data_IF_764671943446
#
_entry.id   IF_764671943446
#
_cell.length_a   1.000
_cell.length_b   1.000
_cell.length_c   1.000
_cell.angle_alpha   90.00
_cell.angle_beta   90.00
_cell.angle_gamma   90.00
#
_symmetry.space_group_name_H-M   'P 1'
#
loop_
_entity.id
_entity.type
_entity.pdbx_description
1 polymer ?
#
# COMPACT_ATOMS: atom_id res chain seq x y z
N UNK A 1 -14.95 5.52 3.00
CA UNK A 1 -14.04 5.38 3.52
C UNK A 1 -12.98 4.41 2.74
N UNK A 2 -12.15 4.44 3.25
CA UNK A 2 -10.80 3.55 2.21
C UNK A 2 -11.25 2.27 2.88
N UNK A 3 -10.59 0.94 2.08
CA UNK A 3 -10.68 -0.16 2.57
C UNK A 3 -9.13 -0.75 2.58
N UNK A 4 -8.77 -1.93 3.26
CA UNK A 4 -7.68 -2.52 3.26
C UNK A 4 -6.51 -2.72 1.98
N UNK A 5 -7.56 -2.74 0.59
CA UNK A 5 -7.58 -2.85 -0.65
C UNK A 5 -6.56 -1.33 -0.89
N UNK A 6 -7.41 -0.60 -0.73
CA UNK A 6 -7.05 0.51 -1.12
C UNK A 6 -5.63 1.14 -0.06
N UNK A 7 -5.72 1.06 1.05
CA UNK A 7 -4.43 1.44 2.05
C UNK A 7 -3.67 0.71 1.37
N UNK A 8 -3.72 -0.39 1.22
CA UNK A 8 -2.17 -1.36 0.69
C UNK A 8 -1.92 -0.68 -0.96
N UNK A 9 -2.37 -0.39 -1.67
CA UNK A 9 -2.01 0.77 -2.98
C UNK A 9 -1.44 1.88 -2.73
N UNK A 10 -1.96 2.60 -1.54
CA UNK A 10 -1.59 3.90 -1.25
C UNK A 10 0.00 3.46 -0.46
N UNK A 11 0.26 2.37 0.02
CA UNK A 11 1.32 2.18 1.05
C UNK A 11 2.64 1.80 0.29
N UNK A 12 2.39 1.27 -1.39
CA UNK A 12 3.50 0.93 -2.27
C UNK A 12 3.96 2.48 -2.85
N UNK A 13 2.76 3.24 -3.49
CA UNK A 13 2.58 4.13 -4.13
C UNK A 13 3.35 5.24 -3.22
N UNK A 14 3.17 5.54 -2.03
CA UNK A 14 3.91 6.51 -1.07
C UNK A 14 5.26 6.26 -1.28
N UNK A 15 5.87 4.72 -1.38
CA UNK A 15 7.61 4.46 -1.22
C UNK A 15 7.57 4.40 -3.15
N UNK A 16 6.97 4.52 -3.78
CA UNK A 16 7.79 4.64 -5.36
C UNK A 16 8.08 6.40 -5.77
N UNK A 17 9.25 7.05 -5.39
CA UNK A 17 9.14 8.16 -6.27
C UNK A 17 8.70 9.29 -7.34
N UNK A 18 8.97 8.00 -8.16
CA UNK A 18 8.16 8.13 -10.07
C UNK A 18 7.09 7.34 -9.89
N UNK A 19 6.19 6.57 -9.21
CA UNK A 19 4.38 6.21 -9.03
C UNK A 19 5.29 4.75 -9.55
N UNK A 20 4.37 3.83 -9.97
CA UNK A 20 4.41 2.38 -10.16
C UNK A 20 3.19 2.31 -11.15
N UNK A 21 3.06 1.18 -12.31
CA UNK A 21 2.62 0.83 -13.00
C UNK A 21 0.98 -0.16 -12.13
N UNK A 22 -0.06 -0.31 -12.94
CA UNK A 22 -1.01 -1.29 -12.15
C UNK A 22 -0.25 -2.45 -12.42
N UNK A 23 0.46 -3.41 -13.12
CA UNK A 23 1.21 -4.44 -13.31
C UNK A 23 2.28 -4.42 -11.78
N UNK A 24 3.09 -3.43 -11.86
CA UNK A 24 4.02 -3.44 -10.61
C UNK A 24 2.88 -3.68 -9.36
N UNK A 25 2.18 -2.97 -9.35
CA UNK A 25 1.02 -2.34 -8.37
C UNK A 25 0.70 -4.62 -7.52
N UNK A 26 0.19 -4.91 -8.74
CA UNK A 26 0.21 -6.27 -8.63
C UNK A 26 1.24 -7.35 -8.60
N UNK A 27 2.31 -7.42 -8.80
CA UNK A 27 3.51 -8.20 -8.64
C UNK A 27 3.83 -7.75 -7.33
N UNK A 28 4.06 -6.67 -6.93
CA UNK A 28 4.68 -6.36 -5.40
C UNK A 28 3.64 -6.72 -4.27
N UNK A 29 2.16 -6.32 -4.46
CA UNK A 29 0.94 -6.65 -3.00
C UNK A 29 0.67 -8.42 -3.47
N UNK A 30 1.08 -9.13 -4.63
CA UNK A 30 0.75 -10.48 -4.56
C UNK A 30 -0.45 -10.46 -5.05
N UNK A 31 -1.59 -9.65 -5.86
CA UNK A 31 -2.97 -9.70 -5.69
C UNK A 31 -2.90 -9.45 -7.58
N UNK A 32 -4.25 -9.73 -7.69
CA UNK A 32 -4.50 -10.19 -9.48
C UNK A 32 -4.95 -8.49 -10.12
N UNK A 33 -4.49 -8.22 -11.25
CA UNK A 33 -4.18 -7.43 -12.08
C UNK A 33 -5.59 -6.64 -12.02
N UNK A 34 -6.67 -7.50 -11.79
CA UNK A 34 -8.04 -7.18 -12.12
C UNK A 34 -8.93 -6.65 -10.64
N UNK A 35 -7.91 -6.95 -9.61
CA UNK A 35 -8.09 -6.19 -7.91
C UNK A 35 -7.40 -5.09 -8.43
N UNK A 36 -5.97 -4.72 -8.38
CA UNK A 36 -5.65 -3.44 -8.55
C UNK A 36 -6.55 -2.75 -9.37
N UNK A 37 -6.62 -3.32 -10.81
CA UNK A 37 -7.53 -2.13 -12.22
C UNK A 37 -9.09 -1.64 -10.42
N UNK A 38 -9.42 -2.46 -10.25
CA UNK A 38 -10.92 -2.16 -9.17
C UNK A 38 -10.16 -0.88 -8.33
N UNK A 39 -9.11 -1.21 -7.56
CA UNK A 39 -8.99 -0.54 -6.35
C UNK A 39 -8.40 0.86 -6.80
N UNK A 40 -7.40 0.76 -7.75
CA UNK A 40 -6.96 2.06 -8.87
C UNK A 40 -8.12 3.08 -9.08
N UNK A 41 -8.94 2.57 -9.76
CA UNK A 41 -10.23 3.17 -9.73
C UNK A 41 -11.21 3.66 -8.91
N UNK A 42 -11.31 3.26 -8.49
CA UNK A 42 -12.10 3.25 -6.59
C UNK A 42 -10.79 4.80 -6.11
N UNK A 43 -10.01 4.51 -6.42
CA UNK A 43 -8.70 5.35 -5.78
C UNK A 43 -8.49 6.83 -6.92
N UNK A 44 -8.79 6.51 -7.60
CA UNK A 44 -8.51 7.88 -8.74
C UNK A 44 -9.51 8.07 -9.07
N UNK A 45 -11.15 7.71 -8.81
CA UNK A 45 -12.45 8.67 -8.87
C UNK A 45 -12.56 8.99 -6.72
N UNK A 46 -11.61 8.79 -6.28
CA UNK A 46 -11.65 9.56 -4.46
C UNK A 46 -10.80 10.67 -4.72
N UNK A 47 -9.80 11.08 -5.76
CA UNK A 47 -8.93 11.80 -6.36
C UNK A 47 -7.86 11.88 -5.11
N UNK A 48 -7.69 10.00 -4.61
CA UNK A 48 -6.14 10.16 -4.04
C UNK A 48 -4.98 9.92 -4.74
N UNK A 49 -5.22 9.03 -6.23
CA UNK A 49 -4.33 8.95 -7.15
C UNK A 49 -4.64 9.64 -8.18
N UNK A 50 -3.70 9.84 -9.25
CA UNK A 50 -3.79 10.35 -10.44
C UNK A 50 -2.92 9.25 -11.50
N UNK A 51 -3.61 8.78 -12.84
CA UNK A 51 -2.54 8.33 -13.94
C UNK A 51 -2.18 8.83 -14.39
N UNK A 52 -0.62 8.63 -15.08
CA UNK A 52 -0.03 9.61 -16.32
C UNK A 52 -0.65 9.15 -17.39
N UNK A 53 -2.03 9.85 -17.57
CA UNK A 53 -2.98 9.78 -19.15
C UNK A 53 -1.98 10.12 -20.13
N UNK A 54 -1.37 9.43 -20.89
CA UNK A 54 -1.71 9.94 -22.42
C UNK A 54 -2.43 9.85 -23.47
N UNK A 55 -3.33 9.59 -23.30
CA UNK A 55 -4.83 9.28 -24.08
C UNK A 55 -5.34 7.79 -24.55
N UNK A 56 -3.83 6.91 -25.05
CA UNK A 56 -4.55 5.82 -25.02
C UNK A 56 -5.03 4.55 -24.22
N UNK A 57 -6.26 3.96 -24.53
CA UNK A 57 -6.11 2.36 -23.57
C UNK A 57 -5.41 1.49 -23.38
N UNK A 58 -4.58 1.70 -24.65
CA UNK A 58 -3.21 0.51 -24.41
C UNK A 58 -2.03 0.74 -23.66
N UNK A 59 -1.90 2.44 -23.61
CA UNK A 59 -0.66 2.94 -22.41
C UNK A 59 -1.50 3.44 -21.35
N UNK A 60 -2.74 3.44 -21.46
CA UNK A 60 -2.82 3.66 -19.58
C UNK A 60 -3.25 2.58 -18.75
N UNK A 61 -2.72 1.69 -19.08
CA UNK A 61 -2.38 0.15 -18.76
C UNK A 61 -0.83 0.00 -18.34
N UNK A 62 -0.23 0.76 -18.62
CA UNK A 62 1.56 1.28 -18.51
C UNK A 62 2.03 1.99 -17.99
N UNK A 63 1.02 2.92 -17.65
CA UNK A 63 0.94 4.92 -17.11
C UNK A 63 1.31 4.09 -15.87
N UNK A 64 2.30 4.94 -15.11
CA UNK A 64 2.66 5.15 -13.96
C UNK A 64 1.46 5.84 -12.93
N UNK A 65 0.85 5.41 -12.17
CA UNK A 65 -0.07 6.03 -11.07
C UNK A 65 1.04 6.64 -10.26
N UNK A 66 0.34 7.80 -9.87
CA UNK A 66 1.20 8.18 -8.47
C UNK A 66 0.04 9.05 -7.51
N UNK A 67 1.15 9.03 -6.11
CA UNK A 67 -0.25 9.50 -5.32
C UNK A 67 -0.56 11.28 -5.66
N UNK A 68 -1.57 11.72 -5.40
CA UNK A 68 -1.83 13.49 -5.34
C UNK A 68 -1.48 13.57 -4.12
N UNK A 69 -1.94 15.16 -3.63
CA UNK A 69 -1.64 15.52 -2.63
C UNK A 69 -2.44 15.09 -1.10
N UNK A 70 -3.72 14.75 -1.48
CA UNK A 70 -4.91 14.39 -1.03
C UNK A 70 -4.51 12.67 -0.30
N UNK A 71 -4.00 11.79 -1.15
CA UNK A 71 -3.36 10.44 -1.23
C UNK A 71 -2.13 10.82 -0.15
N UNK A 72 -0.85 11.24 -0.68
CA UNK A 72 -0.32 11.69 0.51
C UNK A 72 -0.81 11.79 1.98
N UNK A 73 -1.64 12.91 1.84
CA UNK A 73 -1.99 13.31 3.30
C UNK A 73 -2.82 12.23 3.89
N UNK A 74 -3.48 11.75 3.32
CA UNK A 74 -4.15 10.22 4.18
C UNK A 74 -3.28 9.14 4.37
N UNK A 75 -2.15 9.16 3.64
CA UNK A 75 -1.17 7.90 3.80
C UNK A 75 -0.11 8.70 5.24
N UNK A 76 0.19 9.93 5.08
CA UNK A 76 0.42 10.18 6.76
C UNK A 76 -0.24 10.07 7.69
N UNK A 77 -1.95 10.77 7.81
CA UNK A 77 -2.75 10.58 8.22
C UNK A 77 -2.72 9.19 9.11
N UNK A 78 -2.48 7.82 7.94
CA UNK A 78 -2.56 6.60 8.48
C UNK A 78 -1.70 6.33 9.42
N UNK A 79 0.01 6.40 8.76
CA UNK A 79 1.48 6.46 9.34
C UNK A 79 1.40 6.67 10.62
N UNK A 80 0.39 7.87 10.99
CA UNK A 80 0.92 8.45 12.38
C UNK A 80 0.20 7.54 13.50
N UNK A 81 -1.51 7.33 12.88
CA UNK A 81 -2.10 5.97 13.60
C UNK A 81 -1.34 5.00 14.14
N UNK A 82 -0.78 4.39 12.83
CA UNK A 82 0.12 3.10 13.28
C UNK A 82 0.98 3.05 14.33
N UNK A 83 2.03 4.22 14.13
CA UNK A 83 2.95 4.80 14.87
C UNK A 83 2.76 4.56 16.27
N UNK A 84 1.65 5.59 16.38
CA UNK A 84 0.93 5.67 17.94
C UNK A 84 0.72 4.09 18.53
N UNK A 85 -0.10 3.20 17.68
CA UNK A 85 -0.75 2.23 17.78
C UNK A 85 0.70 1.20 18.43
N UNK A 86 1.67 1.11 17.50
CA UNK A 86 3.10 0.46 17.73
C UNK A 86 3.49 0.96 18.87
N UNK A 87 3.88 2.47 19.23
CA UNK A 87 4.62 3.31 20.47
C UNK A 87 3.77 2.83 21.68
N UNK A 88 2.65 2.41 21.61
CA UNK A 88 1.77 2.35 22.80
C UNK A 88 1.76 0.60 23.14
N UNK A 89 1.86 0.06 22.02
CA UNK A 89 1.92 -1.52 22.31
C UNK A 89 3.23 -2.17 22.63
N UNK A 90 4.48 -1.12 21.81
CA UNK A 90 5.26 -0.82 22.69
C UNK A 90 6.39 -0.80 23.65
N UNK A 91 5.69 0.18 24.35
CA UNK A 91 5.51 0.47 25.62
C UNK A 91 5.12 -0.59 26.58
N UNK A 92 3.83 -1.44 26.08
CA UNK A 92 3.01 -2.31 26.66
C UNK A 92 3.90 -3.55 26.92
N UNK A 93 4.59 -3.70 26.08
CA UNK A 93 5.58 -4.88 25.74
C UNK A 93 7.35 -4.44 26.41
N UNK A 94 7.83 -5.78 27.27
CA UNK A 94 9.32 -5.73 27.10
C UNK A 94 9.99 -5.75 25.88
N UNK A 95 11.38 -5.54 25.90
CA UNK A 95 12.39 -5.62 24.43
C UNK A 95 12.38 -6.93 24.02
N UNK A 96 12.19 -7.76 24.98
CA UNK A 96 12.65 -9.37 24.41
C UNK A 96 11.05 -10.09 23.56
N UNK A 97 10.25 -9.54 24.29
CA UNK A 97 9.05 -9.89 23.80
C UNK A 97 8.23 -9.22 22.74
N UNK A 98 8.56 -7.74 22.61
CA UNK A 98 8.70 -7.48 21.09
C UNK A 98 9.56 -7.75 20.05
N UNK A 99 10.97 -8.16 20.23
CA UNK A 99 11.77 -9.11 19.10
C UNK A 99 11.31 -10.39 19.18
N UNK A 100 10.58 -11.16 19.57
CA UNK A 100 9.79 -12.25 19.85
C UNK A 100 8.23 -12.24 18.63
N UNK A 101 7.90 -11.11 18.97
CA UNK A 101 6.74 -10.77 18.25
C UNK A 101 6.55 -10.57 16.94
N UNK A 102 7.94 -9.85 16.52
CA UNK A 102 8.73 -9.83 14.97
C UNK A 102 9.08 -10.47 14.37
N UNK A 103 9.83 -11.63 15.05
CA UNK A 103 10.42 -13.16 14.94
C UNK A 103 9.15 -14.12 14.43
N UNK A 104 8.15 -13.97 15.29
CA UNK A 104 6.87 -14.54 14.45
C UNK A 104 6.15 -14.46 13.74
N UNK A 105 6.13 -13.24 13.53
CA UNK A 105 5.46 -12.12 12.02
C UNK A 105 5.94 -12.52 11.05
N UNK A 106 7.51 -12.45 10.93
CA UNK A 106 8.49 -12.58 9.96
C UNK A 106 8.72 -14.17 9.46
N UNK A 107 8.16 -15.03 10.55
CA UNK A 107 8.38 -16.36 9.90
C UNK A 107 7.03 -16.98 9.77
N UNK A 108 6.01 -16.15 10.31
CA UNK A 108 4.84 -16.40 9.57
C UNK A 108 3.98 -15.89 7.98
N UNK A 109 5.00 -14.71 7.75
CA UNK A 109 5.06 -14.16 5.85
C UNK A 109 6.29 -14.90 5.37
N UNK A 110 7.31 -15.08 5.84
CA UNK A 110 7.68 -16.75 5.17
C UNK A 110 7.11 -17.90 4.43
N UNK A 111 6.53 -18.20 5.62
CA UNK A 111 6.11 -19.43 5.39
C UNK A 111 4.47 -19.21 4.66
N UNK A 112 3.71 -18.39 4.49
CA UNK A 112 2.69 -17.39 3.86
C UNK A 112 3.56 -17.94 1.97
N UNK A 113 4.60 -16.81 2.17
CA UNK A 113 4.86 -17.05 0.84
C UNK A 113 5.57 -18.16 -0.47
N UNK A 114 5.71 -19.17 1.02
CA UNK A 114 6.25 -20.31 0.52
C UNK A 114 4.54 -21.35 0.09
N UNK A 115 3.73 -21.31 0.07
CA UNK A 115 2.24 -21.53 0.00
C UNK A 115 1.84 -21.23 -1.48
#
# INVERSE_FOLDING_TARGET
GLKGSDVMCLYYLERSKDGMTGADLARVAGVTRAAVSRTLAHLEEGGFVEVDDSGDAAVKYRAPVRLTTLGGESMNEADRIIREVLDTTGKAMGVEQREQMYASLRTILNTLREI
#
